data_IF_938718031955
#
_entry.id   IF_938718031955
#
_cell.length_a   1.000
_cell.length_b   1.000
_cell.length_c   1.000
_cell.angle_alpha   90.00
_cell.angle_beta   90.00
_cell.angle_gamma   90.00
#
_symmetry.space_group_name_H-M   'P 1'
#
loop_
_entity.id
_entity.type
_entity.pdbx_description
1 polymer ?
#
# COMPACT_ATOMS: atom_id res chain seq x y z
N UNK A 1 -11.75 8.44 -8.61
CA UNK A 1 -10.64 8.40 -8.45
C UNK A 1 -10.15 10.31 -8.34
N UNK A 2 -9.48 10.13 -7.40
CA UNK A 2 -8.70 11.50 -7.31
C UNK A 2 -7.66 10.62 -7.44
N UNK A 3 -6.37 12.05 -8.44
CA UNK A 3 -4.73 10.93 -8.54
C UNK A 3 -4.19 12.61 -8.52
N UNK A 4 -2.79 12.25 -8.58
CA UNK A 4 -2.10 13.25 -8.85
C UNK A 4 -1.49 13.08 -10.38
N UNK A 5 -1.20 13.92 -11.34
CA UNK A 5 -0.86 14.05 -12.29
C UNK A 5 0.07 15.20 -12.56
N UNK A 6 1.26 14.61 -13.41
CA UNK A 6 2.35 15.30 -13.60
C UNK A 6 2.11 16.18 -15.48
N UNK A 7 2.99 17.26 -15.60
CA UNK A 7 2.90 17.67 -17.22
C UNK A 7 3.60 16.83 -17.93
N UNK A 8 4.46 15.40 -17.94
CA UNK A 8 5.04 14.94 -18.80
C UNK A 8 4.12 14.28 -19.70
N UNK A 9 5.37 14.64 -21.16
CA UNK A 9 4.19 14.10 -22.48
C UNK A 9 5.37 12.69 -22.38
N UNK A 10 5.50 12.07 -21.74
CA UNK A 10 5.57 10.71 -21.80
C UNK A 10 4.85 9.51 -22.33
N UNK A 11 5.14 8.64 -23.34
CA UNK A 11 4.58 7.74 -23.44
C UNK A 11 4.35 6.34 -21.99
N UNK A 12 5.26 6.33 -21.61
CA UNK A 12 5.54 5.52 -20.62
C UNK A 12 5.11 6.37 -19.44
N UNK A 13 3.97 5.32 -18.41
CA UNK A 13 3.29 5.59 -17.21
C UNK A 13 3.86 4.90 -16.40
N UNK A 14 4.21 5.69 -15.19
CA UNK A 14 4.44 5.16 -13.89
C UNK A 14 3.33 5.33 -13.11
N UNK A 15 2.34 4.28 -12.72
CA UNK A 15 1.24 4.43 -11.74
C UNK A 15 1.67 4.06 -10.70
N UNK A 16 1.25 4.76 -9.17
CA UNK A 16 1.56 4.67 -7.62
C UNK A 16 0.16 4.36 -7.80
N UNK A 17 -0.18 3.23 -6.28
CA UNK A 17 -0.81 2.87 -5.81
C UNK A 17 -0.84 2.91 -3.90
N UNK A 18 -0.82 3.89 -2.98
CA UNK A 18 -0.66 3.59 -1.61
C UNK A 18 -1.29 2.81 -1.00
N UNK A 19 -0.63 2.54 0.12
CA UNK A 19 -1.14 1.88 1.41
C UNK A 19 -2.39 2.20 1.85
N UNK A 20 -3.29 1.43 2.53
CA UNK A 20 -3.97 1.63 3.41
C UNK A 20 -3.83 2.97 4.73
N UNK A 21 -4.74 3.77 5.01
CA UNK A 21 -4.42 4.64 5.56
C UNK A 21 -3.70 6.05 5.12
N UNK A 22 -3.42 5.61 3.93
CA UNK A 22 -2.45 6.66 3.17
C UNK A 22 -3.10 7.58 1.98
N UNK A 23 -2.11 8.04 1.40
CA UNK A 23 -2.70 8.72 -0.08
C UNK A 23 -1.91 8.94 -1.06
N UNK A 24 -2.46 9.68 -2.29
CA UNK A 24 -0.92 9.85 -3.26
C UNK A 24 0.48 10.64 -2.69
N UNK A 25 0.15 11.48 -2.17
CA UNK A 25 1.44 12.37 -1.07
C UNK A 25 2.38 11.52 -0.87
N UNK A 26 1.81 10.10 -0.42
CA UNK A 26 3.02 8.91 0.46
C UNK A 26 4.38 9.06 -0.70
N UNK A 27 3.82 9.04 -2.00
CA UNK A 27 4.94 8.88 -3.37
C UNK A 27 5.79 10.41 -3.40
N UNK A 28 5.53 11.11 -2.69
CA UNK A 28 6.23 12.63 -3.09
C UNK A 28 7.94 12.25 -3.52
N UNK A 29 8.42 11.75 -2.75
CA UNK A 29 10.09 11.40 -3.39
C UNK A 29 9.94 10.67 -4.69
N UNK A 30 9.40 9.67 -5.17
CA UNK A 30 9.20 9.34 -6.45
C UNK A 30 8.81 9.87 -7.34
N UNK A 31 7.72 10.77 -6.88
CA UNK A 31 7.27 12.06 -8.14
C UNK A 31 8.14 12.38 -8.61
N UNK A 32 8.95 13.45 -7.34
CA UNK A 32 9.86 14.26 -8.12
C UNK A 32 11.38 13.70 -8.32
N UNK A 33 11.74 12.48 -7.91
CA UNK A 33 12.64 11.33 -9.12
C UNK A 33 12.78 11.19 -10.40
N UNK A 34 10.96 10.90 -10.87
CA UNK A 34 10.94 10.23 -11.84
C UNK A 34 9.85 11.10 -12.70
N UNK A 35 10.25 12.27 -12.34
CA UNK A 35 9.30 13.46 -13.42
C UNK A 35 9.71 13.24 -14.71
N UNK A 36 10.40 12.66 -15.48
CA UNK A 36 10.50 12.59 -16.69
C UNK A 36 9.46 11.76 -17.21
N UNK A 37 8.95 10.37 -16.31
CA UNK A 37 7.60 9.46 -16.69
C UNK A 37 6.51 10.14 -16.65
N UNK A 38 5.64 9.76 -17.31
CA UNK A 38 3.40 10.12 -17.37
C UNK A 38 3.38 9.67 -15.55
N UNK A 39 2.94 10.62 -15.08
CA UNK A 39 2.84 10.11 -13.20
C UNK A 39 1.50 9.67 -13.41
N UNK A 40 1.04 9.06 -12.47
CA UNK A 40 -0.39 8.71 -12.29
C UNK A 40 -0.33 8.17 -10.94
N UNK A 41 -0.71 8.92 -9.62
CA UNK A 41 -0.61 8.61 -7.87
C UNK A 41 -1.89 8.69 -7.74
N UNK A 42 -2.65 7.62 -7.07
CA UNK A 42 -4.26 7.57 -7.22
C UNK A 42 -4.22 7.61 -5.34
N UNK A 43 -5.32 8.70 -4.87
CA UNK A 43 -6.25 8.37 -3.66
C UNK A 43 -6.93 6.97 -4.32
N UNK A 44 -6.86 6.00 -3.07
CA UNK A 44 -7.95 4.98 -3.50
C UNK A 44 -9.05 5.23 -2.88
N UNK A 45 -10.36 4.69 -3.43
CA UNK A 45 -11.46 4.98 -2.65
C UNK A 45 -11.83 5.39 -1.28
N UNK A 46 -12.58 6.14 -1.07
CA UNK A 46 -12.52 6.63 0.23
C UNK A 46 -11.78 7.24 1.26
N UNK A 47 -10.42 7.36 0.27
CA UNK A 47 -9.19 8.05 1.06
C UNK A 47 -9.36 9.60 0.35
N UNK A 48 -8.62 10.45 1.09
CA UNK A 48 -8.54 12.01 0.62
C UNK A 48 -9.82 12.37 -0.17
N UNK A 49 -9.49 12.49 -1.07
CA UNK A 49 -10.45 13.32 -2.26
C UNK A 49 -11.36 12.18 -2.84
N UNK A 50 -10.40 11.18 -3.44
CA UNK A 50 -11.19 10.38 -3.73
C UNK A 50 -12.97 9.91 -3.66
N UNK A 51 -13.79 9.60 -3.84
CA UNK A 51 -15.56 9.27 -3.55
C UNK A 51 -15.83 7.98 -2.83
N UNK A 52 -16.05 7.86 -1.67
CA UNK A 52 -16.66 7.37 -1.02
C UNK A 52 -17.91 6.11 -1.62
N UNK A 53 -17.57 4.93 -1.18
CA UNK A 53 -18.48 3.46 -1.33
C UNK A 53 -19.31 3.10 -0.09
N UNK A 54 -20.05 2.35 -0.65
CA UNK A 54 -21.22 1.79 0.47
C UNK A 54 -20.34 0.39 1.49
N UNK A 55 -19.33 -0.06 0.93
CA UNK A 55 -18.05 -0.64 1.58
C UNK A 55 -16.77 -1.01 0.88
N UNK A 56 -16.14 -1.42 1.82
CA UNK A 56 -14.48 -1.31 1.44
C UNK A 56 -13.78 -2.72 1.72
N UNK A 57 -13.76 -3.50 0.67
CA UNK A 57 -13.19 -4.76 0.42
C UNK A 57 -12.24 -4.38 -0.62
N UNK A 58 -11.21 -5.45 -0.88
CA UNK A 58 -10.54 -5.21 -2.10
C UNK A 58 -11.02 -5.49 -3.67
N UNK A 59 -12.49 -5.74 -3.79
CA UNK A 59 -12.78 -5.81 -5.41
C UNK A 59 -13.37 -4.30 -5.26
N UNK A 60 -14.10 -4.06 -3.98
CA UNK A 60 -14.20 -2.62 -4.33
C UNK A 60 -13.58 -1.33 -4.66
N UNK A 61 -12.02 -1.70 -4.23
CA UNK A 61 -10.83 -0.44 -4.27
C UNK A 61 -9.76 -1.30 -5.53
N UNK A 62 -9.86 -2.13 -5.91
CA UNK A 62 -9.76 -2.75 -6.90
C UNK A 62 -10.07 -2.18 -8.55
N UNK A 63 -11.35 -2.52 -8.73
CA UNK A 63 -12.39 -2.12 -9.67
C UNK A 63 -12.16 -0.68 -10.54
N UNK A 64 -12.08 0.14 -9.57
CA UNK A 64 -11.81 1.69 -10.01
C UNK A 64 -10.64 1.94 -10.40
N UNK A 65 -9.43 1.48 -10.07
CA UNK A 65 -8.15 1.56 -10.49
C UNK A 65 -8.38 1.00 -11.62
N UNK A 66 -8.46 -0.49 -11.70
CA UNK A 66 -8.45 -1.31 -13.31
C UNK A 66 -9.50 -0.30 -14.36
N UNK A 67 -10.27 0.42 -13.88
CA UNK A 67 -11.32 0.77 -15.07
C UNK A 67 -10.28 2.47 -15.42
N UNK A 68 -9.73 3.14 -14.44
CA UNK A 68 -8.95 4.10 -14.72
C UNK A 68 -7.64 3.83 -15.60
N UNK A 69 -7.12 2.29 -15.14
CA UNK A 69 -5.84 1.84 -16.04
C UNK A 69 -6.20 1.87 -17.17
N UNK A 70 -7.38 1.08 -17.72
CA UNK A 70 -8.03 0.62 -18.95
C UNK A 70 -7.87 2.27 -19.75
N UNK A 71 -8.81 3.33 -19.24
CA UNK A 71 -9.25 4.61 -19.80
C UNK A 71 -7.80 4.85 -20.60
N UNK A 72 -6.34 4.58 -19.66
CA UNK A 72 -4.99 5.15 -20.20
C UNK A 72 -4.97 4.54 -21.76
N UNK A 73 -5.60 3.74 -21.80
CA UNK A 73 -5.48 3.35 -23.64
C UNK A 73 -4.18 1.91 -23.28
N UNK A 74 -3.76 1.44 -24.53
CA UNK A 74 -2.82 0.62 -24.55
C UNK A 74 -1.60 0.70 -24.22
N UNK A 75 -0.98 1.71 -23.17
CA UNK A 75 0.29 2.54 -22.96
C UNK A 75 1.17 1.39 -21.80
N UNK A 76 2.53 1.09 -22.33
CA UNK A 76 3.27 0.53 -21.26
C UNK A 76 3.04 1.17 -19.92
N UNK A 77 2.95 0.39 -18.77
CA UNK A 77 2.85 0.81 -17.53
C UNK A 77 3.55 0.01 -16.40
N UNK A 78 4.59 1.41 -15.92
CA UNK A 78 5.20 0.74 -14.67
C UNK A 78 4.69 0.76 -13.23
N UNK A 79 4.00 -0.13 -12.45
CA UNK A 79 3.26 -0.29 -11.39
C UNK A 79 3.75 -0.27 -10.28
N UNK A 80 3.80 0.39 -9.12
CA UNK A 80 4.26 0.79 -7.41
C UNK A 80 3.22 0.79 -7.05
N UNK A 81 3.25 -0.50 -6.30
CA UNK A 81 2.30 -0.45 -4.85
C UNK A 81 2.37 -0.84 -3.39
N UNK A 82 2.06 -0.36 -2.40
CA UNK A 82 2.38 -0.22 -1.02
C UNK A 82 1.38 -0.97 -0.61
N UNK A 83 2.13 -1.93 0.18
CA UNK A 83 0.74 -2.48 0.75
C UNK A 83 -0.64 -2.83 0.80
N UNK A 84 -1.68 -2.72 1.17
CA UNK A 84 -2.94 -2.73 0.01
C UNK A 84 -2.43 -2.72 -1.35
N UNK A 85 -2.07 -1.36 -1.32
CA UNK A 85 -1.66 -0.96 -2.77
C UNK A 85 -1.11 -2.02 -3.44
N UNK A 86 0.00 -2.83 -2.75
CA UNK A 86 0.72 -3.88 -3.66
C UNK A 86 -0.07 -5.16 -3.83
N UNK A 87 -1.37 -5.15 -2.96
CA UNK A 87 -2.16 -6.45 -3.63
C UNK A 87 -2.45 -6.17 -4.76
N UNK A 88 -3.99 -4.84 -4.50
CA UNK A 88 -4.36 -4.58 -5.61
C UNK A 88 -3.20 -4.38 -6.75
N UNK A 89 -2.08 -3.65 -7.09
CA UNK A 89 -1.16 -4.04 -8.12
C UNK A 89 -0.80 -5.27 -8.36
N UNK A 90 -0.66 -6.60 -7.69
CA UNK A 90 -0.49 -7.80 -8.36
C UNK A 90 -1.50 -8.34 -8.94
N UNK A 91 -2.90 -7.80 -8.55
CA UNK A 91 -3.83 -8.22 -9.45
C UNK A 91 -4.06 -8.05 -10.87
N UNK A 92 -4.13 -6.71 -10.48
CA UNK A 92 -4.05 -5.68 -11.81
C UNK A 92 -3.07 -6.48 -12.76
N UNK A 93 -1.19 -6.66 -12.92
CA UNK A 93 -0.63 -7.48 -13.40
C UNK A 93 -0.47 -8.65 -13.62
N UNK A 94 -1.76 -9.28 -13.19
CA UNK A 94 -2.19 -10.67 -13.38
C UNK A 94 -3.37 -10.77 -14.79
N UNK A 95 -3.94 -9.52 -14.64
CA UNK A 95 -4.87 -9.34 -15.25
C UNK A 95 -4.85 -8.71 -16.57
N UNK A 96 -3.79 -7.49 -16.58
CA UNK A 96 -3.31 -6.68 -17.65
C UNK A 96 -2.13 -6.58 -18.79
N UNK A 97 -2.24 -7.14 -19.37
CA UNK A 97 -0.76 -7.64 -20.35
C UNK A 97 0.53 -6.36 -20.68
N UNK A 98 -0.10 -4.92 -20.42
CA UNK A 98 0.50 -3.89 -20.66
C UNK A 98 1.05 -2.91 -19.42
N UNK A 99 1.10 -4.07 -17.77
CA UNK A 99 1.70 -3.58 -17.27
C UNK A 99 3.15 -4.41 -17.02
N UNK A 100 4.03 -3.75 -17.65
CA UNK A 100 5.23 -4.01 -17.81
C UNK A 100 6.35 -4.22 -16.97
N UNK A 101 6.29 -3.59 -16.23
CA UNK A 101 6.86 -3.62 -14.88
C UNK A 101 6.45 -3.53 -13.23
N UNK A 102 7.11 -4.10 -12.51
CA UNK A 102 6.09 -4.46 -11.16
C UNK A 102 6.80 -4.22 -10.29
N UNK A 103 6.50 -3.31 -9.33
CA UNK A 103 7.17 -3.18 -7.54
C UNK A 103 5.90 -3.32 -6.57
N UNK A 104 6.34 -4.23 -5.83
CA UNK A 104 5.64 -4.66 -4.46
C UNK A 104 6.30 -4.16 -3.02
N UNK A 105 6.10 -3.41 -2.81
CA UNK A 105 6.44 -3.14 -1.13
C UNK A 105 5.64 -3.07 0.12
N UNK A 106 6.23 -4.09 0.67
CA UNK A 106 5.30 -4.67 2.03
C UNK A 106 4.21 -5.14 1.77
N UNK A 107 3.97 -6.32 0.36
CA UNK A 107 2.82 -6.64 0.74
C UNK A 107 1.97 -7.52 1.81
N UNK A 108 1.10 -7.53 2.33
CA UNK A 108 0.80 -7.82 3.47
C UNK A 108 -0.65 -8.86 3.12
N UNK A 109 0.75 -10.15 2.54
CA UNK A 109 -0.05 -11.35 2.43
C UNK A 109 0.06 -12.56 3.27
N UNK A 110 -1.34 -13.63 3.30
CA UNK A 110 -1.34 -13.96 4.73
C UNK A 110 -1.78 -15.13 3.52
N UNK A 111 -1.95 -16.07 4.53
CA UNK A 111 -2.40 -17.56 3.84
C UNK A 111 -3.98 -17.73 4.16
N UNK A 112 -4.80 -18.53 3.05
CA UNK A 112 -6.35 -18.41 3.21
C UNK A 112 -6.72 -19.07 4.38
N UNK A 113 -5.93 -19.89 5.00
CA UNK A 113 -6.55 -20.70 6.22
C UNK A 113 -6.36 -19.70 7.36
N UNK A 114 -7.36 -19.69 7.50
CA UNK A 114 -7.89 -18.87 9.11
C UNK A 114 -7.10 -19.29 10.05
N UNK A 115 -6.32 -19.18 11.27
CA UNK A 115 -5.56 -20.13 11.78
C UNK A 115 -4.10 -20.67 11.99
N UNK A 116 -4.24 -20.51 10.57
CA UNK A 116 -2.58 -21.40 10.27
C UNK A 116 -1.75 -20.46 9.37
N UNK A 117 -1.33 -19.67 10.55
CA UNK A 117 -0.11 -18.80 9.78
C UNK A 117 0.84 -19.73 10.51
N UNK A 118 1.86 -20.53 8.94
CA UNK A 118 2.54 -21.33 8.78
C UNK A 118 3.85 -21.26 9.58
N UNK A 119 3.88 -22.67 10.60
CA UNK A 119 4.75 -23.01 10.96
C UNK A 119 6.35 -21.92 11.47
N UNK A 120 6.04 -20.52 11.96
CA UNK A 120 6.88 -19.98 12.97
C UNK A 120 6.01 -19.06 13.95
N UNK A 121 6.26 -19.63 15.37
CA UNK A 121 5.40 -18.95 16.39
C UNK A 121 5.81 -17.81 16.38
N UNK A 122 7.04 -17.36 16.47
CA UNK A 122 7.59 -16.17 16.80
C UNK A 122 6.96 -15.02 15.39
N UNK A 123 7.14 -15.01 14.42
CA UNK A 123 6.51 -14.40 13.41
C UNK A 123 4.76 -14.23 13.67
N UNK A 124 3.81 -15.31 13.61
CA UNK A 124 2.42 -15.65 14.17
C UNK A 124 2.47 -14.46 15.65
N UNK A 125 3.13 -14.14 16.67
CA UNK A 125 2.82 -13.07 17.77
C UNK A 125 2.57 -11.50 16.97
N UNK A 126 4.02 -11.54 16.37
CA UNK A 126 4.42 -10.21 15.57
C UNK A 126 3.23 -9.65 15.26
N UNK A 127 3.01 -10.40 13.44
CA UNK A 127 1.61 -10.12 13.43
C UNK A 127 0.57 -10.10 14.02
N UNK A 128 0.51 -10.86 14.40
CA UNK A 128 -1.14 -10.89 15.93
C UNK A 128 -1.54 -9.39 16.53
N UNK A 129 0.33 -9.23 17.15
CA UNK A 129 0.65 -7.78 17.72
C UNK A 129 0.44 -6.28 16.90
N UNK A 130 0.64 -6.65 15.39
CA UNK A 130 0.59 -5.55 14.17
C UNK A 130 -1.15 -5.62 14.09
N UNK A 131 -1.74 -6.56 14.07
CA UNK A 131 -3.53 -6.47 13.69
C UNK A 131 -4.16 -5.73 14.77
N UNK A 132 -3.82 -6.10 16.15
CA UNK A 132 -4.46 -5.74 17.19
C UNK A 132 -3.54 -4.02 17.56
N UNK A 133 -2.44 -3.70 17.12
CA UNK A 133 -2.68 -2.34 16.88
C UNK A 133 -3.05 -1.50 15.77
N UNK A 134 -3.48 -2.13 14.26
CA UNK A 134 -4.80 -1.56 13.76
C UNK A 134 -5.84 -2.06 13.86
N UNK A 135 -6.47 -2.72 14.49
CA UNK A 135 -7.88 -2.81 15.19
C UNK A 135 -7.49 -1.67 16.73
N UNK A 136 -6.64 -1.75 17.37
CA UNK A 136 -6.62 -0.50 18.10
C UNK A 136 -6.79 0.93 17.45
N UNK A 137 -6.27 1.40 16.68
CA UNK A 137 -6.46 2.44 15.98
C UNK A 137 -7.43 2.59 14.88
N UNK A 138 -8.15 1.55 14.37
CA UNK A 138 -9.46 1.87 13.80
C UNK A 138 -10.68 1.95 14.65
N UNK A 139 -10.36 1.02 15.55
CA UNK A 139 -11.36 1.73 16.95
C UNK A 139 -11.03 3.04 17.89
N UNK A 140 -10.23 4.06 18.07
CA UNK A 140 -9.69 4.86 18.34
C UNK A 140 -9.97 5.55 17.48
N UNK A 141 -10.17 5.89 16.04
CA UNK A 141 -10.85 6.56 14.88
C UNK A 141 -12.03 6.61 15.03
N UNK A 142 -12.57 5.65 14.80
CA UNK A 142 -14.11 5.03 14.46
C UNK A 142 -15.34 6.29 16.07
N UNK A 143 -14.52 5.98 16.77
CA UNK A 143 -15.18 6.60 18.15
C UNK A 143 -14.52 8.15 18.01
N UNK A 144 -14.27 8.95 17.64
CA UNK A 144 -13.29 10.07 17.78
C UNK A 144 -13.25 11.06 16.55
N UNK A 145 -13.58 10.62 15.59
CA UNK A 145 -13.68 10.87 13.91
C UNK A 145 -14.59 12.12 13.43
N UNK A 146 -16.12 11.60 14.22
CA UNK A 146 -17.13 12.14 14.23
C UNK A 146 -17.37 13.28 15.30
N UNK A 147 -16.36 13.76 15.99
CA UNK A 147 -16.13 14.16 16.99
C UNK A 147 -15.25 15.61 16.37
N UNK A 148 -14.83 15.57 15.02
CA UNK A 148 -13.54 16.23 14.67
C UNK A 148 -13.87 17.22 13.89
N UNK A 149 -13.85 18.66 13.79
CA UNK A 149 -14.13 19.75 12.90
C UNK A 149 -13.16 20.30 12.02
N UNK A 150 -11.82 20.12 12.42
CA UNK A 150 -10.61 20.55 11.61
C UNK A 150 -9.14 19.19 11.77
N UNK A 151 -8.72 19.76 10.94
CA UNK A 151 -7.45 18.67 10.90
C UNK A 151 -6.92 18.73 12.54
N UNK A 152 -7.12 20.07 12.80
CA UNK A 152 -6.00 20.35 13.87
C UNK A 152 -6.92 19.25 15.35
N UNK A 153 -8.72 19.27 15.16
CA UNK A 153 -8.83 18.06 16.14
C UNK A 153 -8.39 17.08 16.07
N UNK A 154 -8.35 16.04 14.63
CA UNK A 154 -7.66 15.15 14.48
C UNK A 154 -6.14 15.20 15.08
N UNK A 155 -5.34 15.90 14.32
CA UNK A 155 -4.23 16.02 15.16
C UNK A 155 -3.87 15.68 16.79
N UNK A 156 -4.50 16.75 17.46
CA UNK A 156 -4.91 16.47 18.96
C UNK A 156 -5.04 14.97 19.35
N UNK A 157 -6.19 14.81 18.87
CA UNK A 157 -6.93 13.16 19.22
C UNK A 157 -5.77 12.07 18.80
N UNK A 158 -4.55 12.54 17.59
CA UNK A 158 -3.79 11.54 17.33
C UNK A 158 -2.52 11.12 18.23
N UNK A 159 -2.15 12.89 18.66
CA UNK A 159 -1.47 13.14 19.61
C UNK A 159 -1.27 12.32 21.49
N UNK A 160 -2.64 11.72 21.52
CA UNK A 160 -3.12 11.58 22.68
C UNK A 160 -2.97 9.70 22.59
N UNK A 161 -3.33 9.29 21.05
CA UNK A 161 -3.80 7.95 20.90
C UNK A 161 -2.02 7.33 20.93
N UNK A 162 -1.20 8.01 19.91
CA UNK A 162 0.11 7.70 19.62
C UNK A 162 1.17 8.89 19.93
N UNK A 163 1.33 9.04 21.10
CA UNK A 163 2.50 10.13 21.52
C UNK A 163 3.79 9.60 20.81
N UNK A 164 4.00 8.26 20.70
CA UNK A 164 5.22 7.92 20.44
C UNK A 164 5.91 8.45 18.92
N UNK A 165 5.01 8.18 17.89
CA UNK A 165 4.86 8.81 16.60
C UNK A 165 5.39 10.33 16.77
N UNK A 166 4.49 11.28 17.74
CA UNK A 166 4.70 12.62 17.60
C UNK A 166 6.16 12.66 18.19
N UNK A 167 6.80 12.17 19.47
CA UNK A 167 7.68 12.21 20.10
C UNK A 167 9.39 11.76 18.74
N UNK A 168 9.03 11.15 17.94
CA UNK A 168 9.97 10.35 16.90
C UNK A 168 9.92 11.65 15.85
N UNK A 169 8.69 11.48 14.98
CA UNK A 169 8.61 12.25 13.99
C UNK A 169 6.84 13.12 14.34
N UNK A 170 7.02 14.26 14.61
CA UNK A 170 6.43 15.06 14.78
C UNK A 170 5.25 15.19 13.34
N UNK A 171 5.91 15.40 12.15
CA UNK A 171 5.48 15.67 11.08
C UNK A 171 4.86 14.36 10.07
N UNK A 172 5.42 13.10 10.46
CA UNK A 172 4.34 11.69 10.03
C UNK A 172 3.53 11.78 10.89
N UNK A 173 3.29 12.13 12.14
CA UNK A 173 2.09 12.02 12.96
C UNK A 173 0.86 12.61 12.64
N UNK A 174 1.77 14.14 12.32
CA UNK A 174 0.16 15.24 11.57
C UNK A 174 -0.49 14.58 10.62
N UNK A 175 0.23 14.25 9.76
CA UNK A 175 0.03 13.60 8.25
C UNK A 175 -0.15 12.67 8.45
N UNK A 176 -0.07 11.49 9.12
CA UNK A 176 -1.27 10.32 9.61
C UNK A 176 -2.66 11.01 9.98
N UNK A 177 -2.40 11.62 10.82
CA UNK A 177 -4.34 12.71 11.67
C UNK A 177 -4.55 13.09 10.36
N UNK A 178 -4.23 13.38 9.80
CA UNK A 178 -4.84 14.50 8.17
C UNK A 178 -5.09 13.36 7.60
N UNK A 179 -4.58 12.45 7.03
CA UNK A 179 -5.42 11.23 6.44
C UNK A 179 -6.61 10.69 6.89
N UNK A 180 -6.19 10.07 8.09
CA UNK A 180 -7.35 9.49 9.13
C UNK A 180 -8.41 10.82 9.06
N UNK A 181 -8.25 12.38 9.05
CA UNK A 181 -9.51 13.00 9.03
C UNK A 181 -10.21 13.16 7.65
N UNK A 182 -9.43 13.22 6.48
CA UNK A 182 -9.80 12.99 5.23
C UNK A 182 -10.62 11.64 4.93
N UNK A 183 -10.12 10.37 5.36
CA UNK A 183 -10.32 8.99 5.33
C UNK A 183 -12.46 9.03 5.24
N UNK A 184 -12.81 8.24 4.39
CA UNK A 184 -14.20 7.87 4.94
C UNK A 184 -13.99 6.98 6.24
N UNK A 185 -14.89 7.26 7.30
CA UNK A 185 -15.18 6.35 8.48
C UNK A 185 -15.40 5.17 8.64
N UNK A 186 -15.98 4.45 7.56
CA UNK A 186 -16.21 2.98 7.17
C UNK A 186 -14.79 2.56 6.95
N UNK A 187 -13.91 3.01 6.07
CA UNK A 187 -12.53 2.23 6.24
C UNK A 187 -12.07 1.97 7.67
N UNK A 188 -12.59 2.73 8.56
CA UNK A 188 -11.86 2.51 10.31
C UNK A 188 -12.55 1.48 10.52
N UNK A 189 -14.20 1.32 10.38
CA UNK A 189 -14.94 0.52 11.09
C UNK A 189 -14.63 -1.05 10.49
N UNK A 190 -14.63 -1.02 8.91
CA UNK A 190 -14.67 -2.49 8.35
C UNK A 190 -13.32 -3.20 8.80
N UNK A 191 -12.05 -1.94 8.74
CA UNK A 191 -10.97 -2.61 9.13
C UNK A 191 -10.66 -3.29 10.84
N UNK A 192 -11.36 -2.92 11.55
CA UNK A 192 -11.58 -3.17 13.03
C UNK A 192 -11.84 -5.12 12.70
N UNK A 193 -13.22 -5.07 11.98
CA UNK A 193 -13.22 -6.54 11.64
C UNK A 193 -13.66 -7.24 10.70
N UNK A 194 -12.82 -6.82 9.71
CA UNK A 194 -12.74 -7.41 8.43
C UNK A 194 -10.92 -7.34 7.78
N UNK A 195 -10.17 -7.95 8.25
CA UNK A 195 -8.65 -7.91 7.48
C UNK A 195 -9.07 -8.93 6.32
N UNK A 196 -10.00 -9.35 5.28
CA UNK A 196 -10.43 -9.93 4.66
C UNK A 196 -9.37 -9.64 3.22
N UNK A 197 -9.17 -8.46 3.19
CA UNK A 197 -8.43 -7.95 2.17
C UNK A 197 -6.80 -8.60 2.13
N UNK A 198 -6.49 -8.51 3.05
CA UNK A 198 -5.24 -9.04 3.61
C UNK A 198 -5.32 -10.42 3.33
N UNK A 199 -6.01 -11.39 3.21
CA UNK A 199 -6.09 -13.07 2.82
C UNK A 199 -6.27 -12.90 1.23
N UNK A 200 -5.11 -12.46 0.02
CA UNK A 200 -4.91 -12.11 -1.23
C UNK A 200 -4.30 -13.82 -1.32
N UNK A 201 -4.94 -14.39 -2.30
CA UNK A 201 -4.17 -15.74 -3.02
C UNK A 201 -3.15 -15.11 -3.90
N UNK A 202 -1.60 -14.23 -3.19
CA UNK A 202 -0.90 -13.78 -4.03
C UNK A 202 -0.33 -15.44 -4.72
N UNK A 203 -0.07 -16.36 -4.14
CA UNK A 203 0.71 -17.06 -5.01
C UNK A 203 -0.41 -17.64 -6.18
N UNK A 204 -1.22 -17.72 -6.11
CA UNK A 204 -2.17 -18.61 -7.60
C UNK A 204 -2.37 -16.96 -8.25
N UNK A 205 -2.59 -16.22 -7.87
CA UNK A 205 -2.68 -14.76 -8.83
C UNK A 205 -0.97 -14.76 -9.70
N UNK A 206 -0.04 -14.65 -8.73
CA UNK A 206 1.24 -14.52 -9.18
C UNK A 206 1.69 -15.04 -10.65
N UNK A 207 1.04 -16.43 -10.95
CA UNK A 207 1.23 -17.72 -12.06
C UNK A 207 1.14 -16.65 -13.04
N UNK A 208 -0.12 -15.96 -13.22
CA UNK A 208 -0.47 -14.94 -14.50
C UNK A 208 0.45 -13.80 -15.06
N UNK A 209 0.98 -13.00 -13.65
CA UNK A 209 1.52 -12.04 -13.99
C UNK A 209 3.20 -12.20 -15.28
N UNK A 210 2.71 -10.99 -15.89
CA UNK A 210 4.17 -11.70 -16.64
C UNK A 210 5.31 -10.26 -16.55
N UNK A 211 4.67 -9.40 -15.49
CA UNK A 211 5.62 -8.20 -15.87
C UNK A 211 7.04 -8.41 -14.44
N UNK A 212 7.98 -7.69 -15.50
CA UNK A 212 9.59 -8.00 -14.89
C UNK A 212 9.07 -7.07 -13.13
N UNK A 213 9.19 -7.95 -11.93
CA UNK A 213 8.96 -7.87 -10.62
C UNK A 213 9.90 -7.46 -9.94
N UNK A 214 9.85 -6.63 -9.06
CA UNK A 214 10.21 -6.48 -7.69
C UNK A 214 9.39 -6.90 -6.68
N UNK A 215 9.69 -7.39 -5.71
CA UNK A 215 9.25 -7.13 -3.80
C UNK A 215 9.98 -7.12 -3.50
N UNK A 216 9.63 -5.76 -2.21
CA UNK A 216 10.60 -5.33 -1.18
C UNK A 216 9.90 -5.14 -0.04
N UNK A 217 10.34 -5.96 0.73
CA UNK A 217 10.17 -6.37 2.41
C UNK A 217 10.75 -5.44 3.69
N UNK A 218 10.25 -5.23 4.51
CA UNK A 218 10.61 -5.08 5.83
C UNK A 218 11.06 -5.82 7.14
N UNK A 219 11.51 -5.51 7.68
CA UNK A 219 12.13 -6.90 9.02
C UNK A 219 10.79 -6.51 9.41
N UNK A 220 10.13 -7.80 10.26
CA UNK A 220 8.86 -8.13 10.79
C UNK A 220 9.50 -8.03 12.40
N UNK A 221 10.11 -7.44 12.50
CA UNK A 221 10.37 -6.91 14.28
C UNK A 221 10.60 -5.79 14.58
N UNK A 222 10.52 -5.31 13.36
CA UNK A 222 10.41 -3.00 13.19
C UNK A 222 8.87 -3.53 12.53
N UNK A 223 8.11 -3.65 12.34
CA UNK A 223 6.76 -3.73 12.01
C UNK A 223 6.29 -4.19 10.05
N UNK A 224 7.76 -4.65 9.74
CA UNK A 224 6.99 -5.06 8.40
C UNK A 224 5.99 -6.56 8.08
N UNK A 225 5.47 -6.32 6.98
CA UNK A 225 4.02 -7.12 7.30
C UNK A 225 4.42 -8.23 6.14
N UNK A 226 5.31 -8.21 4.85
CA UNK A 226 5.79 -8.98 4.02
C UNK A 226 6.73 -10.37 4.21
N UNK A 227 5.73 -11.31 4.23
CA UNK A 227 6.37 -12.52 4.70
C UNK A 227 7.25 -12.91 3.39
N UNK A 228 8.18 -13.28 4.02
CA UNK A 228 8.92 -13.60 3.61
C UNK A 228 8.81 -15.33 2.17
N UNK A 229 8.40 -16.15 2.92
CA UNK A 229 8.01 -17.35 2.20
C UNK A 229 7.32 -17.33 1.18
N UNK A 230 5.94 -16.53 1.42
CA UNK A 230 4.85 -16.08 0.41
C UNK A 230 5.64 -15.42 -0.48
N UNK A 231 6.69 -14.19 -0.26
CA UNK A 231 6.89 -13.30 -1.64
C UNK A 231 7.71 -14.82 -1.99
N UNK A 232 9.03 -15.02 -1.46
CA UNK A 232 9.55 -16.41 -2.26
C UNK A 232 8.63 -17.23 -3.05
N UNK A 233 7.65 -17.78 -2.54
CA UNK A 233 6.24 -18.54 -3.49
C UNK A 233 5.95 -17.49 -4.57
N UNK A 234 5.72 -16.51 -4.61
CA UNK A 234 5.13 -15.83 -5.41
C UNK A 234 6.38 -15.21 -6.58
N UNK A 235 7.29 -15.19 -6.09
CA UNK A 235 8.70 -15.03 -6.74
C UNK A 235 8.69 -16.44 -7.61
N UNK A 236 8.55 -17.45 -7.34
CA UNK A 236 8.62 -18.30 -8.03
C UNK A 236 7.98 -18.86 -9.45
N UNK A 237 6.63 -18.26 -9.17
CA UNK A 237 5.88 -18.31 -10.35
C UNK A 237 6.04 -17.37 -11.67
N UNK A 238 7.27 -15.87 -10.90
CA UNK A 238 7.23 -14.90 -11.98
C UNK A 238 8.55 -15.04 -12.56
N UNK A 239 8.61 -14.82 -14.41
CA UNK A 239 9.57 -15.82 -14.76
C UNK A 239 10.74 -14.83 -14.97
N UNK A 240 10.36 -13.32 -14.57
CA UNK A 240 11.58 -12.67 -14.16
C UNK A 240 11.41 -11.55 -12.77
N UNK A 241 11.78 -12.56 -11.35
CA UNK A 241 11.19 -11.34 -10.33
C UNK A 241 12.58 -11.48 -9.45
N UNK A 242 12.97 -10.29 -8.28
CA UNK A 242 13.97 -10.51 -7.82
C UNK A 242 13.17 -10.22 -5.71
N UNK A 243 13.56 -10.87 -4.89
CA UNK A 243 12.56 -10.20 -4.07
C UNK A 243 14.03 -9.74 -2.66
N UNK A 244 13.57 -8.55 -2.15
CA UNK A 244 14.92 -8.12 -1.37
C UNK A 244 14.40 -7.54 -0.26
N UNK A 245 14.95 -8.01 1.07
CA UNK A 245 14.22 -7.36 2.52
C UNK A 245 15.37 -6.99 3.16
N UNK A 246 14.88 -5.70 3.66
CA UNK A 246 15.66 -4.45 4.08
C UNK A 246 15.30 -4.33 5.86
N UNK A 247 16.40 -3.87 6.42
CA UNK A 247 16.36 -3.69 7.99
C UNK A 247 15.87 -2.49 8.10
N UNK A 248 14.27 -2.39 7.55
CA UNK A 248 13.32 -1.13 7.95
C UNK A 248 11.84 -1.62 8.27
N UNK A 249 11.05 -0.70 8.92
CA UNK A 249 9.42 -1.22 9.23
C UNK A 249 9.00 -1.13 7.65
N UNK A 250 7.36 -0.90 7.75
CA UNK A 250 6.97 -1.33 6.89
C UNK A 250 6.43 -0.24 6.08
N UNK A 251 7.14 1.06 6.04
CA UNK A 251 7.37 2.33 5.17
C UNK A 251 8.55 2.32 4.66
N UNK A 252 8.98 1.72 3.58
CA UNK A 252 10.88 1.14 3.39
C UNK A 252 10.93 2.41 2.41
N UNK A 253 10.19 2.50 1.84
CA UNK A 253 10.50 4.34 0.67
C UNK A 253 10.42 5.79 1.46
N UNK A 254 9.69 5.13 2.29
CA UNK A 254 9.67 6.58 3.42
C UNK A 254 11.07 6.60 4.10
N UNK A 255 11.37 5.66 4.43
CA UNK A 255 12.81 5.38 5.77
C UNK A 255 14.35 4.99 5.06
N UNK A 256 14.16 5.00 3.42
CA UNK A 256 15.29 4.53 2.82
C UNK A 256 14.69 5.28 1.18
N UNK A 257 14.31 6.59 1.35
CA UNK A 257 14.44 6.80 -0.38
C UNK A 257 14.70 6.82 -1.65
N UNK A 258 16.23 6.99 -0.62
CA UNK A 258 17.62 6.78 -2.50
C UNK A 258 17.51 5.10 -2.29
N UNK A 259 17.50 4.59 -1.36
CA UNK A 259 17.31 3.10 -1.77
C UNK A 259 16.17 2.95 -2.58
N UNK A 260 14.77 3.07 -2.21
CA UNK A 260 13.79 2.58 -3.00
C UNK A 260 14.00 3.37 -4.29
N UNK A 261 14.22 4.35 -4.55
CA UNK A 261 14.14 5.33 -6.02
C UNK A 261 15.63 4.84 -6.77
N UNK A 262 16.31 4.02 -6.06
CA UNK A 262 17.76 3.31 -6.99
C UNK A 262 16.89 1.81 -7.74
N UNK A 263 16.19 1.28 -7.01
CA UNK A 263 15.89 0.08 -6.71
C UNK A 263 14.70 -0.11 -8.19
N UNK A 264 13.63 1.05 -8.11
CA UNK A 264 12.35 1.29 -9.15
C UNK A 264 13.60 1.99 -10.76
N UNK A 265 14.50 2.31 -10.39
CA UNK A 265 15.13 3.40 -11.64
C UNK A 265 15.61 1.64 -12.33
N UNK A 266 16.37 1.19 -11.21
CA UNK A 266 16.83 -0.52 -11.97
C UNK A 266 15.92 -1.50 -12.80
N UNK A 267 14.46 -1.05 -11.95
CA UNK A 267 13.42 -2.03 -12.44
C UNK A 267 13.04 -1.44 -13.92
N UNK A 268 12.74 -0.35 -13.82
CA UNK A 268 12.10 0.46 -15.30
C UNK A 268 12.90 0.66 -16.46
N UNK A 269 14.22 0.40 -15.90
CA UNK A 269 15.41 1.00 -17.16
C UNK A 269 16.03 -0.91 -17.65
#
# INVERSE_FOLDING_TARGET
LNYFTNNSDSKEILFLIHGWTGGWEVWKSVIDNFNNYKIYAVDLPGHNKSGWLPDYNLNEYYRPILEFIISLGNKDIYLAGHSLGASISLQLAAELSNITHLLLEEPPWFTKEKGKILNNPDSDELIMNQQLKYKNGSNFISEHKPKWRTVIDAIQSYQIFDPEIFKIDPFKGAVRAAFAFHHDIKIWKNAGDQFDWVWHDAPMISKSVKAKTVLIGGNINKGGLMRKDIADEVSKNINNSEVHVYDTGHDFRSEMPGEFNKILAKLIN
#
